data_IF_190070444077
#
_entry.id   IF_190070444077
#
_cell.length_a   1.000
_cell.length_b   1.000
_cell.length_c   1.000
_cell.angle_alpha   90.00
_cell.angle_beta   90.00
_cell.angle_gamma   90.00
#
_symmetry.space_group_name_H-M   'P 1'
#
loop_
_entity.id
_entity.type
_entity.pdbx_description
1 polymer ?
#
# COMPACT_ATOMS: atom_id res chain seq x y z
N UNK A 1 8.75 -2.67 13.68
CA UNK A 1 9.40 -4.03 12.36
C UNK A 1 10.78 -4.72 12.61
N UNK A 2 11.11 -5.75 12.49
CA UNK A 2 12.35 -6.51 12.64
C UNK A 2 12.99 -6.14 11.30
N UNK A 3 14.26 -6.34 11.44
CA UNK A 3 14.90 -6.23 9.87
C UNK A 3 14.70 -7.40 8.99
N UNK A 4 14.51 -8.50 9.62
CA UNK A 4 14.05 -9.73 8.33
C UNK A 4 12.48 -9.61 8.24
N UNK A 5 11.58 -9.21 9.05
CA UNK A 5 10.01 -8.68 8.54
C UNK A 5 10.08 -7.55 7.66
N UNK A 6 10.59 -6.77 7.94
CA UNK A 6 11.11 -5.41 6.74
C UNK A 6 11.57 -6.27 5.22
N UNK A 7 12.60 -7.10 5.39
CA UNK A 7 13.13 -7.28 4.39
C UNK A 7 12.46 -8.45 3.67
N UNK A 8 11.48 -9.09 3.99
CA UNK A 8 10.63 -9.87 3.78
C UNK A 8 9.35 -9.30 2.96
N UNK A 9 9.03 -8.09 3.62
CA UNK A 9 8.10 -7.02 2.83
C UNK A 9 8.29 -6.04 1.90
N UNK A 10 9.73 -6.02 1.66
CA UNK A 10 10.36 -5.21 0.63
C UNK A 10 10.88 -5.90 -0.64
N UNK A 11 11.04 -7.55 -0.51
CA UNK A 11 12.01 -8.09 -1.54
C UNK A 11 11.64 -9.42 -1.87
N UNK A 12 10.22 -9.98 -0.99
CA UNK A 12 9.97 -11.24 -1.03
C UNK A 12 11.00 -12.41 -0.82
N UNK A 13 11.17 -13.10 -1.90
CA UNK A 13 12.43 -14.24 -2.00
C UNK A 13 13.01 -13.83 -3.09
N UNK A 14 13.01 -12.50 -3.33
CA UNK A 14 14.43 -11.50 -4.25
C UNK A 14 15.91 -12.19 -3.75
N UNK A 15 16.45 -12.57 -4.25
CA UNK A 15 18.17 -12.60 -3.80
C UNK A 15 18.56 -11.58 -3.27
N UNK A 16 18.30 -10.68 -2.47
CA UNK A 16 18.67 -9.49 -1.69
C UNK A 16 19.64 -9.57 -0.79
N UNK A 17 20.74 -9.19 -0.56
CA UNK A 17 21.31 -9.34 0.73
C UNK A 17 20.71 -8.07 2.03
N UNK A 18 20.57 -9.22 3.58
CA UNK A 18 20.36 -7.97 3.97
C UNK A 18 21.06 -6.85 4.22
N UNK A 19 22.57 -6.66 4.17
CA UNK A 19 23.55 -6.09 4.14
C UNK A 19 23.32 -4.67 2.94
N UNK A 20 22.59 -5.01 1.95
CA UNK A 20 22.28 -4.30 1.08
C UNK A 20 20.63 -3.31 1.90
N UNK A 21 19.74 -3.77 2.48
CA UNK A 21 18.63 -3.10 3.66
C UNK A 21 19.04 -2.28 4.30
N UNK A 22 20.13 -2.61 5.04
CA UNK A 22 21.19 -1.93 6.02
C UNK A 22 21.62 -0.57 5.60
N UNK A 23 22.30 -0.86 4.29
CA UNK A 23 22.85 0.30 3.90
C UNK A 23 22.15 1.19 3.17
N UNK A 24 20.47 0.70 2.33
CA UNK A 24 19.44 1.92 2.06
C UNK A 24 18.64 2.51 3.39
N UNK A 25 18.74 1.82 4.84
CA UNK A 25 18.20 2.36 5.89
C UNK A 25 19.09 2.93 6.20
N UNK A 26 20.66 2.80 6.27
CA UNK A 26 21.09 3.71 6.70
C UNK A 26 21.31 5.54 5.83
N UNK A 27 21.38 5.16 4.69
CA UNK A 27 21.43 6.15 3.62
C UNK A 27 20.25 7.04 3.63
N UNK A 28 18.58 6.05 3.90
CA UNK A 28 17.61 6.82 4.38
C UNK A 28 17.40 7.63 5.47
N UNK A 29 17.87 7.28 6.63
CA UNK A 29 18.31 7.68 7.77
C UNK A 29 18.99 9.47 7.48
N UNK A 30 20.00 9.04 6.99
CA UNK A 30 21.34 10.39 6.67
C UNK A 30 20.23 11.37 6.12
N UNK A 31 19.60 11.19 4.71
CA UNK A 31 18.70 11.59 4.01
C UNK A 31 17.61 12.70 4.82
N UNK A 32 17.08 11.69 5.75
CA UNK A 32 15.94 11.60 7.09
C UNK A 32 16.24 12.80 7.98
N UNK A 33 17.54 13.04 8.07
CA UNK A 33 18.22 13.98 9.28
C UNK A 33 18.06 13.03 10.77
N UNK A 34 17.94 11.49 10.48
CA UNK A 34 18.12 10.58 11.92
C UNK A 34 16.59 10.36 12.28
N UNK A 35 15.38 10.80 11.22
CA UNK A 35 13.92 9.89 11.21
C UNK A 35 13.52 8.90 11.60
N UNK A 36 14.61 7.78 11.32
CA UNK A 36 14.59 6.70 11.48
C UNK A 36 14.79 6.04 12.34
N UNK A 37 14.31 5.27 13.22
CA UNK A 37 15.04 4.77 14.51
C UNK A 37 15.28 3.14 14.23
N UNK A 38 16.27 2.95 15.17
CA UNK A 38 17.27 1.71 14.72
C UNK A 38 16.68 0.23 14.96
N UNK A 39 15.42 0.46 15.97
CA UNK A 39 15.25 -0.68 16.19
C UNK A 39 14.15 -0.48 17.36
N UNK A 40 12.96 -1.16 16.85
CA UNK A 40 12.08 -1.19 15.20
C UNK A 40 12.26 -0.08 14.62
N UNK A 41 12.69 -0.58 13.53
CA UNK A 41 12.31 0.54 11.87
C UNK A 41 11.41 1.31 12.00
N UNK A 42 11.46 2.46 12.56
CA UNK A 42 10.11 3.15 12.32
C UNK A 42 10.44 4.45 12.11
N UNK A 43 9.51 5.46 11.54
CA UNK A 43 9.39 7.39 11.04
C UNK A 43 9.45 7.52 12.11
N UNK A 44 10.41 8.55 12.94
CA UNK A 44 10.27 9.26 14.22
C UNK A 44 9.90 10.61 13.76
N UNK A 45 9.58 11.12 12.92
CA UNK A 45 8.81 12.60 11.94
C UNK A 45 7.68 12.65 11.79
N UNK A 46 7.53 13.65 11.66
CA UNK A 46 6.01 14.19 11.39
C UNK A 46 5.95 13.78 9.58
N UNK A 47 5.58 13.08 8.92
CA UNK A 47 5.31 12.73 7.73
C UNK A 47 3.54 12.55 7.43
N UNK A 48 2.94 12.82 6.34
CA UNK A 48 2.17 13.01 5.71
C UNK A 48 2.28 12.34 4.47
N UNK A 49 0.96 11.24 4.22
CA UNK A 49 1.27 9.94 3.24
C UNK A 49 -0.72 10.04 2.84
N UNK A 50 -0.64 10.39 1.54
CA UNK A 50 -1.59 10.74 0.61
C UNK A 50 -2.34 9.27 0.57
N UNK A 51 -1.44 8.28 0.66
CA UNK A 51 -2.69 6.83 0.74
C UNK A 51 -3.11 6.60 1.92
N UNK A 52 -2.31 7.01 3.17
CA UNK A 52 -2.96 6.98 3.99
C UNK A 52 -4.50 7.75 4.01
N UNK A 53 -4.70 8.58 3.74
CA UNK A 53 -5.69 9.80 3.61
C UNK A 53 -6.85 9.24 2.80
N UNK A 54 -6.66 8.26 1.57
CA UNK A 54 -7.04 7.87 0.49
C UNK A 54 -7.66 6.44 1.76
N UNK A 55 -6.88 5.63 2.43
CA UNK A 55 -7.44 4.34 2.86
C UNK A 55 -8.41 4.75 3.53
N UNK A 56 -8.09 6.12 4.69
CA UNK A 56 -9.29 6.40 5.33
C UNK A 56 -10.93 6.34 4.72
N UNK A 57 -10.74 7.30 3.85
CA UNK A 57 -11.75 7.59 2.97
C UNK A 57 -12.64 6.24 2.21
N UNK A 58 -12.15 5.42 1.77
CA UNK A 58 -12.12 4.39 1.80
C UNK A 58 -12.82 3.27 2.60
N UNK A 59 -11.96 3.40 3.60
CA UNK A 59 -12.84 2.40 5.10
C UNK A 59 -13.80 3.30 5.41
N UNK A 60 -14.38 4.17 5.27
CA UNK A 60 -15.55 4.72 6.13
C UNK A 60 -16.39 4.87 4.95
N UNK A 61 -16.50 4.13 3.66
CA UNK A 61 -17.09 3.93 2.67
C UNK A 61 -17.35 6.17 1.72
N UNK A 62 -16.58 6.87 2.14
CA UNK A 62 -16.77 8.33 1.90
C UNK A 62 -16.11 8.56 0.34
N UNK A 63 -16.91 7.84 -0.54
CA UNK A 63 -16.84 7.76 -2.10
C UNK A 63 -16.30 9.19 -2.28
N UNK A 64 -16.84 10.21 -2.36
CA UNK A 64 -16.62 11.51 -2.74
C UNK A 64 -15.32 11.86 -2.65
N UNK A 65 -14.57 11.83 -1.39
CA UNK A 65 -12.93 11.83 -0.80
C UNK A 65 -12.57 10.72 -1.32
N UNK A 66 -13.00 9.99 -1.61
CA UNK A 66 -12.21 8.85 -2.13
C UNK A 66 -11.78 8.74 -3.55
N UNK A 67 -12.65 9.26 -4.77
CA UNK A 67 -12.56 9.83 -5.97
C UNK A 67 -11.94 10.77 -6.07
N UNK A 68 -11.97 11.70 -5.00
CA UNK A 68 -11.00 13.29 -5.10
C UNK A 68 -9.61 12.82 -4.66
N UNK A 69 -9.16 11.55 -4.00
CA UNK A 69 -7.58 11.34 -3.52
C UNK A 69 -7.05 10.47 -4.47
N UNK A 70 -8.05 9.52 -4.92
CA UNK A 70 -7.46 8.42 -5.51
C UNK A 70 -6.69 9.33 -7.03
N UNK A 71 -5.50 9.15 -7.26
CA UNK A 71 -4.61 9.90 -8.19
C UNK A 71 -4.26 8.38 -9.10
N UNK A 72 -4.56 7.41 -9.04
CA UNK A 72 -4.01 6.22 -9.80
C UNK A 72 -3.18 5.39 -8.98
N UNK A 73 -2.70 4.11 -9.45
CA UNK A 73 -2.03 2.95 -8.54
C UNK A 73 -1.53 3.24 -7.52
N UNK A 74 -1.17 2.90 -6.65
CA UNK A 74 -0.19 2.90 -5.64
C UNK A 74 1.06 2.77 -5.95
N UNK A 75 2.12 3.72 -6.00
CA UNK A 75 3.69 3.40 -6.44
C UNK A 75 3.55 2.44 -7.66
N UNK A 76 3.20 2.53 -8.90
CA UNK A 76 3.70 1.54 -9.81
C UNK A 76 4.79 1.29 -10.16
N UNK A 77 6.15 2.16 -9.72
CA UNK A 77 6.98 1.81 -10.13
C UNK A 77 7.75 0.58 -9.19
N UNK A 78 6.98 0.59 -7.54
CA UNK A 78 7.24 -0.50 -7.08
C UNK A 78 7.04 -2.05 -6.83
N UNK A 79 8.02 -3.01 -6.71
CA UNK A 79 8.08 -4.03 -7.28
C UNK A 79 8.11 -4.80 -5.76
N UNK A 80 7.65 -4.27 -4.21
CA UNK A 80 8.06 -4.48 -3.15
C UNK A 80 6.44 -5.40 -2.97
N UNK A 81 6.83 -6.77 -2.34
CA UNK A 81 4.98 -7.37 -2.41
C UNK A 81 4.19 -6.94 -1.97
N UNK A 82 4.67 -6.25 -0.33
CA UNK A 82 4.00 -5.51 0.45
C UNK A 82 2.90 -3.99 0.11
N UNK A 83 3.57 -3.89 -0.82
CA UNK A 83 3.42 -2.49 -1.42
C UNK A 83 2.44 -2.85 -3.34
N UNK A 84 2.44 -4.21 -3.88
CA UNK A 84 1.82 -4.80 -4.66
C UNK A 84 0.56 -5.33 -3.72
N UNK A 85 0.38 -6.02 -2.84
CA UNK A 85 -0.71 -6.33 -2.16
C UNK A 85 -1.65 -4.77 -1.36
N UNK A 86 -1.39 -4.10 -1.18
CA UNK A 86 -1.68 -2.49 -0.51
C UNK A 86 -2.27 -2.00 -1.90
N UNK A 87 -1.60 -1.88 -2.94
CA UNK A 87 -1.87 -1.46 -4.38
C UNK A 87 -3.30 -2.66 -4.89
N UNK A 88 -3.15 -3.52 -4.96
CA UNK A 88 -4.33 -4.35 -5.40
C UNK A 88 -5.38 -4.54 -4.68
N UNK A 89 -5.02 -4.18 -3.40
CA UNK A 89 -6.56 -4.23 -2.78
C UNK A 89 -7.14 -2.45 -2.47
N UNK A 90 -6.31 -1.52 -2.71
CA UNK A 90 -7.19 -0.08 -2.82
C UNK A 90 -7.80 -0.02 -3.99
N UNK A 91 -6.95 -0.68 -5.18
CA UNK A 91 -7.47 -0.46 -6.37
C UNK A 91 -8.82 -1.18 -6.67
N UNK A 92 -8.86 -2.76 -5.88
CA UNK A 92 -10.47 -3.40 -5.76
C UNK A 92 -11.38 -2.49 -4.90
N UNK A 93 -11.00 -2.25 -3.86
CA UNK A 93 -11.93 -1.61 -3.18
C UNK A 93 -12.69 -0.04 -3.96
N UNK A 94 -11.19 0.54 -4.53
CA UNK A 94 -12.05 2.13 -5.57
C UNK A 94 -12.94 1.35 -6.51
N UNK A 95 -13.01 0.18 -7.21
CA UNK A 95 -13.50 -0.36 -8.23
C UNK A 95 -14.62 -0.65 -7.94
N UNK A 96 -14.81 -1.47 -6.67
CA UNK A 96 -15.96 -2.18 -6.10
C UNK A 96 -16.76 -0.35 -5.76
N UNK A 97 -16.49 0.68 -4.83
CA UNK A 97 -17.31 1.92 -4.55
C UNK A 97 -17.51 2.50 -5.86
N UNK A 98 -16.95 2.44 -6.93
CA UNK A 98 -17.47 3.23 -8.39
C UNK A 98 -18.72 2.59 -9.09
N UNK A 99 -18.68 0.72 -8.68
CA UNK A 99 -19.24 -0.32 -9.64
C UNK A 99 -20.60 -0.17 -8.89
N UNK A 100 -20.54 -0.20 -7.33
CA UNK A 100 -22.11 0.31 -6.49
C UNK A 100 -22.24 1.95 -6.61
N UNK A 101 -22.19 2.29 -7.78
CA UNK A 101 -22.21 3.67 -7.74
C UNK A 101 -22.96 4.07 -9.26
N UNK A 102 -23.00 3.23 -10.32
CA UNK A 102 -23.13 3.40 -11.65
C UNK A 102 -23.46 1.72 -12.39
N UNK A 103 -24.68 2.48 -13.58
CA UNK A 103 -25.47 1.28 -13.96
C UNK A 103 -24.57 0.92 -14.81
N UNK A 104 -24.64 -0.48 -15.79
CA UNK A 104 -24.68 -1.84 -15.94
C UNK A 104 -23.16 -1.70 -17.22
N UNK A 105 -23.89 0.02 -18.17
CA UNK A 105 -22.26 -0.50 -19.22
C UNK A 105 -20.91 -0.10 -18.89
N UNK A 106 -20.72 0.79 -17.93
CA UNK A 106 -19.31 0.90 -17.49
C UNK A 106 -18.12 -0.18 -16.74
N UNK A 107 -19.24 -1.50 -16.42
CA UNK A 107 -18.97 -2.69 -15.62
C UNK A 107 -18.09 -3.53 -16.00
N UNK A 108 -18.55 -3.18 -18.07
CA UNK A 108 -17.89 -4.13 -18.55
C UNK A 108 -16.31 -4.06 -19.12
N UNK A 109 -15.69 -2.88 -18.73
CA UNK A 109 -14.54 -2.30 -18.62
C UNK A 109 -13.88 -2.68 -17.72
N UNK A 110 -14.09 -3.22 -16.34
CA UNK A 110 -13.44 -4.44 -15.43
C UNK A 110 -12.98 -5.41 -15.75
N UNK A 111 -12.32 -5.65 -16.81
CA UNK A 111 -12.19 -6.47 -17.43
C UNK A 111 -10.48 -7.55 -17.28
N UNK A 112 -9.76 -6.88 -16.38
CA UNK A 112 -8.57 -7.21 -15.62
C UNK A 112 -7.93 -7.10 -14.64
N UNK A 113 -7.39 -8.59 -13.71
CA UNK A 113 -7.21 -8.83 -12.79
C UNK A 113 -7.75 -8.22 -11.34
N UNK A 114 -8.77 -9.19 -11.42
CA UNK A 114 -9.24 -10.01 -9.96
C UNK A 114 -7.90 -10.12 -9.09
N UNK A 115 -8.57 -9.43 -7.64
CA UNK A 115 -7.41 -9.58 -6.27
C UNK A 115 -7.65 -10.40 -5.50
N UNK A 116 -6.16 -11.37 -5.80
CA UNK A 116 -5.59 -12.59 -4.84
C UNK A 116 -6.28 -12.92 -3.68
N UNK A 117 -6.38 -13.96 -3.32
CA UNK A 117 -6.83 -14.59 -2.13
C UNK A 117 -6.11 -13.69 -0.46
N UNK A 118 -4.89 -13.03 -0.76
CA UNK A 118 -4.57 -12.40 0.04
C UNK A 118 -5.19 -11.09 0.53
N UNK A 119 -5.80 -10.52 -0.34
CA UNK A 119 -5.93 -8.94 -0.55
C UNK A 119 -7.50 -9.05 -0.06
N UNK A 120 -8.21 -10.35 0.15
CA UNK A 120 -9.69 -10.76 0.55
C UNK A 120 -9.36 -11.14 2.30
N UNK A 121 -8.45 -11.91 2.71
CA UNK A 121 -8.16 -12.19 4.18
C UNK A 121 -7.58 -10.38 4.55
N UNK A 122 -6.48 -9.49 3.98
CA UNK A 122 -6.45 -8.12 4.48
C UNK A 122 -7.76 -7.22 4.76
N UNK A 123 -8.80 -7.28 3.71
CA UNK A 123 -10.04 -6.74 4.11
C UNK A 123 -10.57 -7.39 4.66
N UNK A 124 -10.84 -8.68 5.09
CA UNK A 124 -11.36 -9.16 6.25
C UNK A 124 -10.69 -8.31 7.82
N UNK A 125 -9.77 -8.53 7.82
CA UNK A 125 -9.20 -8.00 8.79
C UNK A 125 -9.14 -6.57 8.94
N UNK A 126 -9.71 -5.92 8.29
CA UNK A 126 -9.48 -4.10 8.24
C UNK A 126 -10.77 -3.50 8.52
N UNK A 127 -11.75 -4.50 7.83
CA UNK A 127 -13.13 -4.81 8.05
C UNK A 127 -14.11 -4.91 9.33
N UNK A 128 -13.00 -5.52 10.22
CA UNK A 128 -13.53 -5.72 11.99
C UNK A 128 -12.87 -4.37 12.75
#
# INVERSE_FOLDING_TARGET
MSLDALHAALYGDRPVRTGTLKSEISTLRRLLGGGIDSRPYRLVMDHRCDVIELWQALKHGNRERALQLYRGPLLPGSSSPELTEWRDCIDALTSELIENCANLDQLLTHAHATAGEQVRDRLRCLAG
#
